data_IF_629423188885
#
_entry.id   IF_629423188885
#
_cell.length_a   1.000
_cell.length_b   1.000
_cell.length_c   1.000
_cell.angle_alpha   90.00
_cell.angle_beta   90.00
_cell.angle_gamma   90.00
#
_symmetry.space_group_name_H-M   'P 1'
#
loop_
_entity.id
_entity.type
_entity.pdbx_description
1 polymer ?
#
# COMPACT_ATOMS: atom_id res chain seq x y z
N UNK A 1 -47.61 -21.55 -0.97
CA UNK A 1 -46.31 -21.85 0.01
C UNK A 1 -45.34 -20.53 0.22
N UNK A 2 -44.84 -19.90 -0.76
CA UNK A 2 -43.46 -19.18 -0.29
C UNK A 2 -44.21 -18.03 0.10
N UNK A 3 -45.33 -17.62 -0.29
CA UNK A 3 -45.63 -16.06 0.21
C UNK A 3 -45.97 -16.04 1.87
N UNK A 4 -47.04 -17.40 2.60
CA UNK A 4 -47.10 -17.80 3.59
C UNK A 4 -45.76 -17.80 4.54
N UNK A 5 -44.73 -18.00 3.96
CA UNK A 5 -43.40 -18.29 4.76
C UNK A 5 -42.82 -16.42 4.99
N UNK A 6 -42.95 -15.92 4.41
CA UNK A 6 -42.29 -14.85 4.05
C UNK A 6 -42.84 -13.49 4.82
N UNK A 7 -44.57 -14.19 5.46
CA UNK A 7 -45.66 -13.17 5.89
C UNK A 7 -45.54 -13.56 7.60
N UNK A 8 -44.97 -15.26 7.73
CA UNK A 8 -44.66 -15.35 9.00
C UNK A 8 -43.24 -14.84 9.46
N UNK A 9 -42.22 -14.39 8.58
CA UNK A 9 -40.98 -13.75 9.14
C UNK A 9 -41.00 -12.33 8.74
N UNK A 10 -41.81 -11.58 9.24
CA UNK A 10 -42.12 -10.01 8.59
C UNK A 10 -41.23 -9.33 7.29
N UNK A 11 -41.09 -10.23 6.14
CA UNK A 11 -40.30 -10.23 5.14
C UNK A 11 -38.87 -10.80 5.02
N UNK A 12 -38.13 -10.78 6.56
CA UNK A 12 -36.53 -11.23 6.59
C UNK A 12 -36.95 -12.58 6.57
N UNK A 13 -36.10 -13.52 5.98
CA UNK A 13 -35.60 -14.96 6.58
C UNK A 13 -34.22 -15.06 7.21
N UNK A 14 -34.43 -15.64 8.16
CA UNK A 14 -33.22 -16.14 8.83
C UNK A 14 -32.06 -16.54 7.93
N UNK A 15 -30.75 -16.16 7.64
CA UNK A 15 -29.44 -16.61 7.42
C UNK A 15 -29.01 -18.00 8.15
N UNK A 16 -28.86 -18.93 7.06
CA UNK A 16 -28.02 -20.04 8.10
C UNK A 16 -26.52 -19.74 8.37
N UNK A 17 -25.78 -19.98 9.16
CA UNK A 17 -24.78 -20.04 9.72
C UNK A 17 -23.82 -20.41 8.93
N UNK A 18 -22.77 -20.60 8.51
CA UNK A 18 -21.77 -21.50 7.66
C UNK A 18 -21.00 -22.98 8.52
N UNK A 19 -21.20 -22.25 9.92
CA UNK A 19 -20.30 -23.43 10.41
C UNK A 19 -21.22 -24.15 11.49
N UNK A 20 -22.01 -22.89 12.61
CA UNK A 20 -23.22 -23.83 13.28
C UNK A 20 -24.44 -24.34 12.60
N UNK A 21 -24.59 -23.97 11.51
CA UNK A 21 -25.93 -24.87 10.80
C UNK A 21 -25.59 -25.54 9.24
N UNK A 22 -24.41 -25.14 8.61
CA UNK A 22 -24.16 -25.91 7.55
C UNK A 22 -22.39 -26.70 7.51
N UNK A 23 -22.36 -26.77 8.46
CA UNK A 23 -21.53 -27.31 9.19
C UNK A 23 -20.42 -27.57 8.46
N UNK A 24 -19.70 -26.63 7.83
CA UNK A 24 -18.46 -26.15 6.78
C UNK A 24 -17.28 -26.36 8.06
N UNK A 25 -16.67 -27.56 7.83
CA UNK A 25 -15.24 -27.84 8.47
C UNK A 25 -14.47 -27.54 7.87
N UNK A 26 -14.18 -26.59 6.89
CA UNK A 26 -12.74 -25.79 6.72
C UNK A 26 -11.98 -24.72 7.51
N UNK A 27 -11.04 -24.73 7.85
CA UNK A 27 -10.43 -24.31 8.83
C UNK A 27 -10.20 -22.99 8.59
N UNK A 28 -10.42 -22.58 7.18
CA UNK A 28 -9.90 -21.59 6.56
C UNK A 28 -11.31 -20.60 6.81
N UNK A 29 -12.53 -21.23 6.42
CA UNK A 29 -14.05 -20.54 6.55
C UNK A 29 -13.58 -20.41 7.74
N UNK A 30 -13.58 -21.59 9.24
CA UNK A 30 -13.66 -21.34 10.52
C UNK A 30 -12.98 -19.95 10.85
N UNK A 31 -11.74 -19.75 10.81
CA UNK A 31 -10.66 -18.65 11.21
C UNK A 31 -11.34 -17.16 10.25
N UNK A 32 -12.16 -16.98 8.96
CA UNK A 32 -12.32 -16.05 8.83
C UNK A 32 -13.54 -15.46 9.03
N UNK A 33 -14.92 -16.61 9.73
CA UNK A 33 -15.99 -16.09 10.04
C UNK A 33 -15.61 -15.71 11.25
N UNK A 34 -14.37 -16.21 11.77
CA UNK A 34 -14.30 -15.18 13.78
C UNK A 34 -13.75 -13.96 13.35
N UNK A 35 -12.90 -14.00 12.04
CA UNK A 35 -12.40 -12.39 11.87
C UNK A 35 -13.23 -11.65 11.90
N UNK A 36 -14.23 -11.98 10.54
CA UNK A 36 -15.55 -11.46 10.44
C UNK A 36 -16.72 -10.69 11.62
N UNK A 37 -16.78 -11.93 12.23
CA UNK A 37 -16.97 -11.23 13.33
C UNK A 37 -16.49 -10.63 14.50
N UNK A 38 -15.38 -10.57 14.95
CA UNK A 38 -14.34 -9.52 15.75
C UNK A 38 -14.64 -8.06 14.71
N UNK A 39 -14.56 -7.93 13.42
CA UNK A 39 -14.20 -6.61 13.13
C UNK A 39 -15.74 -6.34 12.66
N UNK A 40 -17.01 -6.78 12.81
CA UNK A 40 -18.18 -6.54 12.77
C UNK A 40 -18.69 -5.70 14.90
N UNK A 41 -17.97 -6.61 15.10
CA UNK A 41 -17.72 -5.82 16.87
C UNK A 41 -17.38 -4.37 16.51
N UNK A 42 -15.98 -4.48 16.20
CA UNK A 42 -15.15 -3.59 16.24
C UNK A 42 -15.62 -2.11 15.61
N UNK A 43 -16.24 -2.54 14.28
CA UNK A 43 -17.41 -1.62 13.67
C UNK A 43 -18.69 -0.99 14.52
N UNK A 44 -19.06 -1.85 15.56
CA UNK A 44 -20.59 -1.74 15.89
C UNK A 44 -20.12 -0.59 16.89
N UNK A 45 -18.89 -1.03 18.00
CA UNK A 45 -18.24 -0.39 19.21
C UNK A 45 -17.21 0.93 18.50
N UNK A 46 -16.83 1.35 17.16
CA UNK A 46 -15.90 2.35 16.90
C UNK A 46 -16.73 3.84 16.69
N UNK A 47 -16.61 4.89 18.24
CA UNK A 47 -16.66 6.04 18.03
C UNK A 47 -17.19 6.91 16.84
N UNK A 48 -16.80 6.65 15.86
CA UNK A 48 -16.62 7.42 14.67
C UNK A 48 -18.03 6.78 13.90
N UNK A 49 -18.96 6.03 14.27
CA UNK A 49 -20.26 5.50 13.96
C UNK A 49 -21.58 6.49 14.48
N UNK A 50 -21.70 7.14 15.33
CA UNK A 50 -21.92 7.82 15.68
C UNK A 50 -21.80 10.03 15.17
N UNK A 51 -20.88 9.87 14.26
CA UNK A 51 -20.40 11.27 13.85
C UNK A 51 -21.22 10.98 12.29
N UNK A 52 -22.33 12.26 12.66
CA UNK A 52 -22.40 12.74 11.03
C UNK A 52 -21.98 13.02 10.03
N UNK A 53 -20.91 13.39 9.91
CA UNK A 53 -19.50 13.96 9.17
C UNK A 53 -18.66 12.90 8.87
N UNK A 54 -19.25 11.84 8.84
CA UNK A 54 -18.05 10.70 8.37
C UNK A 54 -17.87 10.03 7.74
N UNK A 55 -18.66 10.64 6.62
CA UNK A 55 -18.39 10.66 5.13
C UNK A 55 -17.72 11.07 4.56
N UNK A 56 -17.85 12.59 5.38
CA UNK A 56 -16.82 13.56 4.54
C UNK A 56 -15.54 13.20 4.75
N UNK A 57 -15.70 13.16 6.05
CA UNK A 57 -13.72 12.61 6.99
C UNK A 57 -13.08 11.80 6.23
N UNK A 58 -13.94 10.66 6.01
CA UNK A 58 -13.64 9.24 5.13
C UNK A 58 -12.69 9.78 3.69
N UNK A 59 -13.52 10.60 3.09
CA UNK A 59 -13.32 10.83 1.72
C UNK A 59 -12.10 12.04 1.85
N UNK A 60 -12.04 12.55 3.09
CA UNK A 60 -11.19 13.33 2.80
C UNK A 60 -9.64 12.79 3.34
N UNK A 61 -9.76 11.63 4.16
CA UNK A 61 -9.17 10.56 4.68
C UNK A 61 -8.52 9.98 3.40
N UNK A 62 -9.34 9.47 2.46
CA UNK A 62 -8.89 8.91 1.34
C UNK A 62 -8.25 9.61 0.47
N UNK A 63 -8.27 10.82 -0.06
CA UNK A 63 -7.81 11.67 -0.54
C UNK A 63 -6.62 11.93 -0.22
N UNK A 64 -6.17 11.96 1.49
CA UNK A 64 -4.78 12.06 1.99
C UNK A 64 -3.86 10.98 1.62
N UNK A 65 -4.45 9.74 1.71
CA UNK A 65 -3.82 8.75 1.64
C UNK A 65 -3.31 8.50 0.07
N UNK A 66 -4.22 8.88 -1.21
CA UNK A 66 -3.86 9.04 -2.53
C UNK A 66 -2.88 9.60 -2.69
N UNK A 67 -2.94 10.92 -1.90
CA UNK A 67 -1.52 12.01 -1.73
C UNK A 67 -0.14 11.83 -1.28
N UNK A 68 -0.50 10.64 -0.22
CA UNK A 68 0.85 10.37 0.70
C UNK A 68 1.69 9.10 -0.49
N UNK A 69 1.12 8.24 -1.23
CA UNK A 69 1.27 7.26 -2.18
C UNK A 69 1.83 7.99 -2.97
N UNK A 70 1.30 8.75 -3.65
CA UNK A 70 1.87 10.00 -4.72
C UNK A 70 3.15 10.57 -4.72
N UNK A 71 3.33 10.78 -3.40
CA UNK A 71 4.80 12.13 -2.88
C UNK A 71 5.14 10.41 -2.35
N UNK A 72 5.46 9.35 -1.82
CA UNK A 72 6.68 8.20 -2.25
C UNK A 72 7.07 8.18 -3.31
N UNK A 73 5.98 7.79 -4.15
CA UNK A 73 6.62 7.70 -5.37
C UNK A 73 6.91 8.46 -6.38
N UNK A 74 7.14 10.28 -6.24
CA UNK A 74 7.54 11.01 -6.39
C UNK A 74 8.85 11.68 -5.81
N UNK A 75 9.04 10.99 -4.36
CA UNK A 75 10.52 11.08 -3.39
C UNK A 75 11.37 9.84 -4.50
N UNK A 76 10.63 8.60 -4.57
CA UNK A 76 11.34 7.73 -5.05
C UNK A 76 11.96 7.75 -6.68
N UNK A 77 11.34 8.97 -7.47
CA UNK A 77 11.63 9.16 -8.92
C UNK A 77 12.73 10.31 -8.63
N UNK A 78 12.71 11.34 -7.56
CA UNK A 78 13.52 12.31 -7.95
C UNK A 78 15.12 11.53 -7.29
N UNK A 79 14.98 10.39 -6.13
CA UNK A 79 15.98 9.74 -5.83
C UNK A 79 17.20 9.30 -6.84
N UNK A 80 16.19 8.31 -7.83
CA UNK A 80 16.93 7.73 -8.73
C UNK A 80 17.22 8.96 -10.25
N UNK A 81 16.72 9.87 -10.09
CA UNK A 81 17.22 10.94 -10.90
C UNK A 81 18.29 11.70 -10.50
N UNK A 82 18.72 12.19 -8.98
CA UNK A 82 19.62 12.32 -8.71
C UNK A 82 20.84 11.58 -9.06
N UNK A 83 20.36 10.58 -8.53
CA UNK A 83 21.55 9.22 -9.05
C UNK A 83 22.04 9.30 -10.58
N UNK A 84 21.51 9.21 -11.11
CA UNK A 84 21.82 9.06 -12.35
C UNK A 84 22.80 10.23 -13.18
N UNK A 85 22.11 11.10 -12.58
CA UNK A 85 22.88 12.76 -12.37
C UNK A 85 24.31 12.71 -12.40
N UNK A 86 24.31 12.24 -11.00
CA UNK A 86 25.66 11.96 -10.32
C UNK A 86 26.68 11.07 -10.88
N UNK A 87 26.14 9.92 -11.89
CA UNK A 87 27.20 9.22 -12.94
C UNK A 87 27.32 9.92 -13.95
N UNK A 88 26.40 10.55 -14.48
CA UNK A 88 26.88 11.46 -15.64
C UNK A 88 27.95 12.40 -15.65
N UNK A 89 27.67 13.04 -14.72
CA UNK A 89 28.93 13.99 -14.10
C UNK A 89 30.30 13.46 -13.99
N UNK A 90 30.23 12.01 -13.21
CA UNK A 90 31.43 11.63 -13.02
C UNK A 90 32.32 10.74 -14.15
N UNK A 91 31.27 10.59 -15.06
CA UNK A 91 31.93 9.94 -16.48
C UNK A 91 32.25 10.99 -17.48
N UNK A 92 31.46 12.35 -17.22
CA UNK A 92 32.39 14.09 -17.98
C UNK A 92 33.59 14.18 -17.20
N UNK A 93 33.73 13.95 -15.22
CA UNK A 93 34.92 14.25 -15.16
C UNK A 93 35.93 13.17 -15.62
N UNK A 94 35.73 11.83 -15.17
CA UNK A 94 36.79 10.96 -15.72
C UNK A 94 37.06 11.01 -17.32
N UNK A 95 36.43 11.74 -17.99
CA UNK A 95 36.98 12.24 -19.71
C UNK A 95 37.78 13.18 -19.78
N UNK A 96 37.71 14.29 -18.96
CA UNK A 96 38.53 15.28 -18.33
C UNK A 96 39.92 14.84 -18.05
N UNK A 97 39.74 14.10 -16.71
CA UNK A 97 41.34 13.49 -16.32
C UNK A 97 41.81 12.24 -17.41
N UNK A 98 41.13 11.59 -17.99
CA UNK A 98 41.65 11.18 -19.25
C UNK A 98 42.44 11.52 -19.96
N UNK A 99 41.86 13.00 -20.82
CA UNK A 99 42.47 14.17 -21.77
C UNK A 99 43.68 14.73 -21.22
N UNK A 100 43.73 14.95 -20.15
CA UNK A 100 44.54 15.54 -19.03
C UNK A 100 46.01 14.80 -19.09
N UNK A 101 45.96 13.14 -19.17
CA UNK A 101 46.52 12.10 -19.40
C UNK A 101 46.93 11.83 -17.07
N UNK A 102 45.63 12.38 -16.86
CA UNK A 102 45.96 11.94 -15.25
C UNK A 102 46.00 10.86 -14.31
N UNK A 103 44.41 10.21 -15.74
CA UNK A 103 44.42 8.63 -15.56
C UNK A 103 44.65 8.13 -16.52
N UNK A 104 44.64 6.81 -16.66
CA UNK A 104 44.86 5.71 -18.09
C UNK A 104 43.55 5.96 -18.14
N UNK A 105 43.74 4.79 -19.63
CA UNK A 105 42.11 4.54 -20.11
C UNK A 105 41.33 3.73 -19.35
N UNK A 106 41.68 2.89 -18.17
CA UNK A 106 41.24 1.97 -17.31
C UNK A 106 41.05 2.62 -15.90
N UNK A 107 41.23 4.15 -15.89
CA UNK A 107 41.32 4.77 -15.00
C UNK A 107 41.83 4.84 -13.84
N UNK A 108 43.21 4.24 -13.99
CA UNK A 108 44.31 4.13 -13.26
C UNK A 108 45.04 5.24 -13.45
N UNK A 109 45.33 6.00 -11.79
CA UNK A 109 46.29 7.49 -11.52
C UNK A 109 47.26 6.98 -12.05
N UNK A 110 48.21 8.19 -12.72
CA UNK A 110 49.49 8.07 -12.96
C UNK A 110 50.11 9.18 -11.97
N UNK A 111 51.46 8.51 -12.14
CA UNK A 111 52.35 9.52 -10.80
C UNK A 111 52.18 10.91 -11.30
N UNK A 112 52.03 11.75 -12.55
CA UNK A 112 51.80 13.23 -12.57
C UNK A 112 50.83 13.93 -11.63
N UNK A 113 49.94 13.12 -11.38
CA UNK A 113 49.28 13.81 -10.07
C UNK A 113 49.38 13.34 -8.42
N UNK A 114 50.42 11.83 -8.31
CA UNK A 114 50.88 11.94 -7.05
C UNK A 114 51.76 12.79 -6.83
N UNK A 115 51.47 13.37 -5.62
CA UNK A 115 52.32 14.79 -5.26
C UNK A 115 51.69 15.13 -3.55
#
# INVERSE_FOLDING_TARGET
>A
MHYEVLNRFNKIMPLLHPVNDMKINDSAVQENVIKLEALEKRILYHPSRDNRNFEELYENYKKKLELEANLEVAKAELKKAQSLLQLEELNCRKHVLRRLQYCDGNDVIQPKVRI
#
